data_IF_854021497433
#
_entry.id   IF_854021497433
#
_cell.length_a   1.000
_cell.length_b   1.000
_cell.length_c   1.000
_cell.angle_alpha   90.00
_cell.angle_beta   90.00
_cell.angle_gamma   90.00
#
_symmetry.space_group_name_H-M   'P 1'
#
loop_
_entity.id
_entity.type
_entity.pdbx_description
1 polymer ?
#
# COMPACT_ATOMS: atom_id res chain seq x y z
N UNK A 1 -17.15 -19.36 -11.54
CA UNK A 1 -16.60 -18.11 -10.85
C UNK A 1 -17.82 -18.25 -9.36
N UNK A 2 -17.06 -17.78 -8.10
CA UNK A 2 -17.57 -18.47 -7.26
C UNK A 2 -18.81 -17.39 -6.98
N UNK A 3 -20.22 -17.17 -6.14
CA UNK A 3 -21.31 -16.43 -6.00
C UNK A 3 -20.71 -15.40 -4.72
N UNK A 4 -19.66 -16.36 -3.90
CA UNK A 4 -19.15 -15.04 -2.13
C UNK A 4 -18.38 -13.99 -3.50
N UNK A 5 -18.12 -13.95 -4.76
CA UNK A 5 -16.98 -12.69 -4.98
C UNK A 5 -17.73 -11.57 -5.03
N UNK A 6 -18.92 -11.43 -5.75
CA UNK A 6 -19.63 -10.39 -6.15
C UNK A 6 -20.51 -10.04 -5.09
N UNK A 7 -20.89 -10.65 -4.25
CA UNK A 7 -21.63 -9.69 -3.03
C UNK A 7 -20.11 -8.98 -2.00
N UNK A 8 -19.08 -9.52 -2.24
CA UNK A 8 -18.22 -8.86 -1.28
C UNK A 8 -16.85 -7.93 -2.08
N UNK A 9 -17.44 -7.39 -3.42
CA UNK A 9 -16.87 -6.78 -4.27
C UNK A 9 -16.92 -5.55 -3.83
N UNK A 10 -15.88 -4.90 -3.66
CA UNK A 10 -15.63 -3.28 -3.87
C UNK A 10 -16.05 -2.92 -4.91
N UNK A 11 -16.91 -2.17 -5.26
CA UNK A 11 -17.24 -1.49 -6.19
C UNK A 11 -16.25 -0.04 -6.67
N UNK A 12 -15.34 0.03 -7.56
CA UNK A 12 -14.33 1.27 -7.57
C UNK A 12 -14.40 1.92 -9.24
N UNK A 13 -15.27 0.99 -9.49
CA UNK A 13 -15.44 1.92 -10.99
C UNK A 13 -16.93 1.65 -11.79
N UNK A 14 -17.10 2.32 -12.78
CA UNK A 14 -18.41 1.89 -14.01
C UNK A 14 -18.85 0.72 -14.15
N UNK A 15 -16.96 0.02 -14.57
CA UNK A 15 -16.94 -1.29 -15.00
C UNK A 15 -17.61 -2.50 -14.25
N UNK A 16 -17.14 -2.38 -13.42
CA UNK A 16 -17.74 -3.00 -11.83
C UNK A 16 -18.73 -2.82 -11.61
N UNK A 17 -19.59 -1.84 -11.63
CA UNK A 17 -20.71 -1.54 -11.07
C UNK A 17 -21.89 -2.23 -12.11
N UNK A 18 -21.55 -2.34 -13.66
CA UNK A 18 -22.08 -3.04 -14.40
C UNK A 18 -21.97 -4.33 -14.00
N UNK A 19 -20.63 -4.93 -13.95
CA UNK A 19 -20.79 -6.32 -13.58
C UNK A 19 -21.55 -6.92 -12.17
N UNK A 20 -21.34 -6.03 -11.31
CA UNK A 20 -22.26 -6.12 -10.07
C UNK A 20 -23.82 -6.27 -10.43
N UNK A 21 -24.36 -5.23 -11.08
CA UNK A 21 -25.76 -4.82 -11.32
C UNK A 21 -26.38 -6.49 -12.33
N UNK A 22 -25.08 -6.61 -13.56
CA UNK A 22 -26.12 -8.00 -14.24
C UNK A 22 -25.83 -9.36 -13.41
N UNK A 23 -24.42 -9.49 -12.59
CA UNK A 23 -24.02 -10.82 -12.04
C UNK A 23 -25.21 -10.91 -11.05
N UNK A 24 -26.03 -9.61 -9.99
CA UNK A 24 -26.96 -9.36 -8.93
C UNK A 24 -28.44 -9.92 -9.56
N UNK A 25 -29.10 -9.34 -10.96
CA UNK A 25 -29.81 -9.62 -11.77
C UNK A 25 -29.65 -10.88 -12.22
N UNK A 26 -28.87 -11.29 -12.82
CA UNK A 26 -28.81 -12.64 -13.03
C UNK A 26 -28.64 -14.12 -12.11
N UNK A 27 -28.43 -14.01 -11.29
CA UNK A 27 -28.74 -14.45 -10.21
C UNK A 27 -30.28 -14.20 -9.50
N UNK A 28 -30.97 -13.26 -9.08
CA UNK A 28 -32.03 -13.06 -9.20
C UNK A 28 -32.68 -13.83 -9.91
N UNK A 29 -32.79 -13.87 -11.09
CA UNK A 29 -33.64 -14.49 -12.45
C UNK A 29 -33.26 -16.06 -12.55
N UNK A 30 -32.16 -16.53 -12.42
CA UNK A 30 -31.96 -18.16 -11.93
C UNK A 30 -32.90 -18.47 -10.67
N UNK A 31 -33.00 -17.68 -9.60
CA UNK A 31 -33.44 -18.59 -8.16
C UNK A 31 -35.24 -18.43 -8.83
N UNK A 32 -35.85 -17.03 -9.40
CA UNK A 32 -36.81 -17.13 -9.41
C UNK A 32 -37.36 -18.01 -10.74
N UNK A 33 -37.10 -18.35 -11.51
CA UNK A 33 -37.29 -19.23 -12.72
C UNK A 33 -36.88 -20.48 -12.18
N UNK A 34 -36.01 -20.81 -11.29
CA UNK A 34 -35.85 -22.33 -10.84
C UNK A 34 -37.16 -22.48 -9.63
N UNK A 35 -37.51 -21.65 -8.85
CA UNK A 35 -39.14 -21.20 -8.17
C UNK A 35 -40.24 -21.62 -9.82
N UNK A 36 -40.43 -21.15 -10.36
CA UNK A 36 -41.47 -20.92 -11.12
C UNK A 36 -41.48 -22.80 -12.21
N UNK A 37 -40.47 -23.01 -12.46
CA UNK A 37 -40.11 -24.52 -12.78
C UNK A 37 -40.21 -25.33 -12.22
N UNK A 38 -39.91 -25.23 -10.80
CA UNK A 38 -40.35 -25.98 -9.83
C UNK A 38 -42.17 -26.34 -9.21
N UNK A 39 -42.36 -25.20 -9.05
CA UNK A 39 -43.98 -25.06 -8.95
C UNK A 39 -44.74 -26.06 -10.24
N UNK A 40 -44.19 -25.67 -11.73
CA UNK A 40 -44.78 -26.05 -12.43
C UNK A 40 -44.59 -27.60 -12.85
N UNK A 41 -43.93 -28.66 -12.12
CA UNK A 41 -43.27 -29.58 -12.04
C UNK A 41 -44.68 -30.37 -11.18
N UNK A 42 -45.44 -29.51 -10.33
CA UNK A 42 -46.39 -30.20 -9.43
C UNK A 42 -47.82 -29.61 -10.16
N UNK A 43 -47.83 -28.69 -10.30
CA UNK A 43 -48.99 -27.91 -11.16
C UNK A 43 -49.07 -27.54 -12.72
N UNK A 44 -48.77 -28.46 -13.51
CA UNK A 44 -48.37 -28.54 -14.67
C UNK A 44 -49.58 -27.99 -16.06
N UNK A 45 -50.36 -27.08 -16.31
CA UNK A 45 -51.43 -26.98 -16.68
C UNK A 45 -51.34 -27.78 -18.70
N UNK A 46 -50.75 -26.10 -18.87
CA UNK A 46 -50.17 -26.52 -20.52
C UNK A 46 -48.74 -25.67 -20.75
N UNK A 47 -47.99 -25.74 -22.08
CA UNK A 47 -46.78 -24.63 -22.69
C UNK A 47 -47.44 -23.26 -22.51
N UNK A 48 -48.34 -22.97 -23.29
CA UNK A 48 -48.81 -21.48 -23.17
C UNK A 48 -49.06 -20.43 -21.96
N UNK A 49 -49.50 -21.58 -20.92
CA UNK A 49 -49.53 -20.81 -19.90
C UNK A 49 -47.97 -21.35 -18.91
N UNK A 50 -47.16 -21.77 -19.51
CA UNK A 50 -45.63 -21.75 -18.83
C UNK A 50 -45.14 -21.08 -19.39
N UNK A 51 -44.91 -20.79 -20.66
CA UNK A 51 -44.49 -19.51 -21.19
C UNK A 51 -44.59 -18.68 -21.03
N UNK A 52 -46.28 -17.93 -20.72
CA UNK A 52 -46.50 -16.94 -20.02
C UNK A 52 -45.88 -16.76 -18.60
N UNK A 53 -46.25 -17.24 -17.83
CA UNK A 53 -45.57 -17.13 -16.32
C UNK A 53 -43.89 -16.92 -16.80
N UNK A 54 -43.24 -17.58 -17.02
CA UNK A 54 -41.91 -17.69 -17.08
C UNK A 54 -41.44 -15.88 -17.55
N UNK A 55 -42.54 -15.37 -18.90
CA UNK A 55 -42.24 -13.89 -19.53
C UNK A 55 -42.30 -13.09 -18.62
N UNK A 56 -43.72 -13.39 -17.26
CA UNK A 56 -44.04 -12.49 -16.25
C UNK A 56 -43.31 -12.31 -15.25
N UNK A 57 -42.67 -13.51 -14.78
CA UNK A 57 -41.50 -13.92 -14.23
C UNK A 57 -40.34 -13.01 -14.24
N UNK A 58 -39.89 -13.15 -15.36
CA UNK A 58 -38.52 -12.29 -15.59
C UNK A 58 -38.62 -10.64 -15.65
N UNK A 59 -40.06 -10.50 -16.23
CA UNK A 59 -40.20 -8.88 -16.49
C UNK A 59 -40.21 -8.58 -15.33
N UNK A 60 -41.01 -9.16 -13.95
CA UNK A 60 -41.11 -8.41 -12.70
C UNK A 60 -39.50 -8.74 -11.96
N UNK A 61 -39.00 -9.92 -12.39
CA UNK A 61 -37.70 -9.53 -11.42
C UNK A 61 -36.50 -8.54 -11.86
N UNK A 62 -36.62 -8.26 -13.62
CA UNK A 62 -35.66 -7.78 -13.59
C UNK A 62 -36.01 -5.69 -13.77
N UNK A 63 -37.35 -6.21 -13.41
CA UNK A 63 -38.07 -4.58 -13.37
C UNK A 63 -37.86 -4.16 -12.09
N UNK A 64 -37.66 -4.70 -10.92
CA UNK A 64 -37.46 -4.61 -9.26
C UNK A 64 -35.92 -5.16 -9.53
N UNK A 65 -35.33 -6.09 -9.71
CA UNK A 65 -33.69 -6.33 -9.47
C UNK A 65 -33.00 -5.12 -10.41
N UNK A 66 -32.79 -4.54 -11.22
CA UNK A 66 -32.03 -4.05 -12.37
C UNK A 66 -32.22 -2.57 -11.34
N UNK A 67 -33.42 -1.50 -10.69
CA UNK A 67 -33.30 -0.33 -10.06
C UNK A 67 -32.84 -0.49 -8.71
N UNK A 68 -32.54 -1.69 -8.06
CA UNK A 68 -32.22 -2.02 -6.63
C UNK A 68 -30.67 -2.40 -6.67
N UNK A 69 -30.21 -3.06 -7.57
CA UNK A 69 -28.87 -3.19 -7.39
C UNK A 69 -28.39 -1.78 -8.31
N UNK A 70 -28.53 -1.11 -9.60
CA UNK A 70 -28.08 0.10 -9.58
C UNK A 70 -28.06 1.01 -8.30
N UNK A 71 -29.10 1.71 -7.15
CA UNK A 71 -29.59 2.12 -6.39
C UNK A 71 -28.18 1.81 -5.34
N UNK A 72 -27.89 0.78 -4.97
CA UNK A 72 -27.19 0.07 -4.44
C UNK A 72 -25.23 0.07 -4.30
N UNK A 73 -25.24 -0.34 -5.94
CA UNK A 73 -23.76 -0.39 -6.40
C UNK A 73 -23.63 1.22 -6.64
N UNK A 74 -24.23 2.18 -6.84
CA UNK A 74 -23.88 3.93 -6.94
C UNK A 74 -23.98 4.23 -5.72
N UNK A 75 -24.59 4.14 -4.86
CA UNK A 75 -24.50 4.15 -3.59
C UNK A 75 -23.31 3.67 -2.81
N UNK A 76 -22.65 2.23 -3.50
CA UNK A 76 -21.23 1.88 -2.93
C UNK A 76 -20.03 2.87 -3.19
N UNK A 77 -20.20 3.17 -4.75
CA UNK A 77 -19.54 3.89 -5.77
C UNK A 77 -18.96 5.06 -4.82
N UNK A 78 -20.11 5.82 -4.92
CA UNK A 78 -20.18 7.01 -4.30
C UNK A 78 -19.43 7.13 -2.76
N UNK A 79 -19.73 6.10 -2.02
CA UNK A 79 -19.08 5.85 -0.46
C UNK A 79 -17.41 5.55 -0.64
N UNK A 80 -17.25 4.82 -1.66
CA UNK A 80 -15.69 4.69 -1.69
C UNK A 80 -14.85 5.76 -2.06
N UNK A 81 -15.66 6.63 -3.30
CA UNK A 81 -14.80 7.96 -3.75
C UNK A 81 -15.15 8.83 -2.64
N UNK A 82 -16.01 9.41 -1.69
CA UNK A 82 -16.28 9.67 -0.86
C UNK A 82 -14.83 9.42 0.22
N UNK A 83 -14.85 8.33 0.36
CA UNK A 83 -13.73 7.42 1.22
C UNK A 83 -12.04 7.62 0.91
N UNK A 84 -11.53 7.85 -0.38
CA UNK A 84 -10.47 8.42 -1.25
C UNK A 84 -10.55 9.83 -0.87
N UNK A 85 -11.46 10.67 -1.31
CA UNK A 85 -11.58 12.31 -0.79
C UNK A 85 -11.15 12.47 0.45
N UNK A 86 -11.49 11.50 1.60
CA UNK A 86 -11.37 11.67 3.18
C UNK A 86 -10.01 11.25 3.48
N UNK A 87 -9.25 10.25 2.82
CA UNK A 87 -8.42 9.89 2.96
C UNK A 87 -6.94 10.81 2.39
N UNK A 88 -7.61 11.66 1.04
CA UNK A 88 -6.38 12.55 0.57
C UNK A 88 -6.45 14.09 1.16
N UNK A 89 -7.61 14.07 2.08
CA UNK A 89 -7.94 15.22 3.17
C UNK A 89 -6.64 14.82 4.44
N UNK A 90 -6.73 14.10 4.42
CA UNK A 90 -6.02 13.76 5.89
C UNK A 90 -4.59 13.92 5.66
N UNK A 91 -3.95 13.99 7.13
CA UNK A 91 -2.58 14.36 7.25
C UNK A 91 -1.71 13.01 7.39
N UNK A 92 -2.45 11.93 8.01
CA UNK A 92 -2.09 11.12 8.45
C UNK A 92 -2.35 9.60 7.93
N UNK A 93 -1.61 8.93 7.77
CA UNK A 93 -1.72 7.38 6.87
C UNK A 93 -2.38 6.47 7.74
N UNK A 94 -3.82 5.94 8.03
CA UNK A 94 -4.60 5.44 8.94
C UNK A 94 -4.03 3.94 9.24
N UNK A 95 -3.00 3.11 8.89
CA UNK A 95 -2.75 2.26 9.22
C UNK A 95 -1.37 2.39 10.06
N UNK A 96 -0.48 3.02 9.79
CA UNK A 96 0.19 3.44 10.62
C UNK A 96 0.39 4.90 11.59
N UNK A 97 -0.06 5.43 11.48
CA UNK A 97 -0.43 6.87 12.23
C UNK A 97 0.82 7.99 11.77
N UNK A 98 1.39 7.51 10.85
CA UNK A 98 2.74 8.55 10.54
C UNK A 98 1.73 9.60 9.13
N UNK A 99 2.86 10.12 8.94
CA UNK A 99 2.62 11.56 7.91
C UNK A 99 2.18 10.63 6.93
N UNK A 100 1.79 10.78 6.14
CA UNK A 100 1.14 11.03 4.81
C UNK A 100 1.86 11.42 3.86
N UNK A 101 1.90 11.23 2.29
CA UNK A 101 2.73 12.33 1.16
C UNK A 101 2.75 13.49 0.95
N UNK A 102 1.66 13.87 1.34
CA UNK A 102 0.84 15.05 1.28
C UNK A 102 1.15 15.98 2.24
N UNK A 103 1.18 15.17 3.59
CA UNK A 103 1.86 16.01 4.65
C UNK A 103 3.14 16.21 5.22
N UNK A 104 3.85 15.09 4.30
CA UNK A 104 5.71 15.32 4.13
C UNK A 104 5.50 16.48 3.35
N UNK A 105 5.04 16.25 1.80
CA UNK A 105 5.42 17.63 1.11
C UNK A 105 5.06 18.93 1.61
N UNK A 106 4.09 18.76 2.30
CA UNK A 106 3.60 20.68 3.02
C UNK A 106 4.80 21.19 4.10
N UNK A 107 5.31 19.51 4.84
CA UNK A 107 6.59 19.87 5.36
C UNK A 107 7.77 20.41 4.88
N UNK A 108 8.01 19.38 3.96
CA UNK A 108 9.15 20.22 3.10
C UNK A 108 8.88 21.40 2.56
N UNK A 109 8.12 21.82 2.19
CA UNK A 109 7.68 23.60 1.59
C UNK A 109 7.34 24.16 2.61
N UNK A 110 6.90 24.27 3.90
CA UNK A 110 6.62 25.19 4.69
C UNK A 110 8.10 25.06 5.22
N UNK A 111 9.35 25.03 4.84
CA UNK A 111 10.75 25.03 5.13
C UNK A 111 11.05 24.51 6.48
N UNK A 112 11.32 23.49 6.56
CA UNK A 112 12.16 22.84 7.99
C UNK A 112 13.34 23.29 8.11
N UNK A 113 13.72 24.08 9.30
CA UNK A 113 14.75 24.47 9.50
C UNK A 113 15.55 23.81 9.49
N UNK A 114 17.00 23.35 8.80
CA UNK A 114 17.79 22.85 9.00
C UNK A 114 17.79 22.03 8.12
N UNK A 115 16.62 21.34 7.18
CA UNK A 115 16.46 20.03 6.72
C UNK A 115 17.74 19.87 5.83
N UNK A 116 18.26 18.81 5.82
CA UNK A 116 19.72 18.44 5.06
C UNK A 116 19.22 17.42 3.83
N UNK A 117 18.29 16.63 4.11
CA UNK A 117 18.16 15.26 3.23
C UNK A 117 16.84 15.15 3.51
N UNK A 118 16.39 14.05 1.71
CA UNK A 118 14.96 13.42 1.85
C UNK A 118 15.62 12.09 1.63
N UNK A 119 14.96 11.36 2.50
CA UNK A 119 15.23 9.72 2.37
C UNK A 119 14.47 8.83 2.22
N UNK A 120 13.82 8.28 0.88
CA UNK A 120 13.03 7.13 0.37
C UNK A 120 13.21 5.80 0.92
N UNK A 121 12.91 5.49 1.50
CA UNK A 121 12.30 3.38 2.16
C UNK A 121 11.56 3.04 1.31
N UNK A 122 11.78 1.72 1.31
CA UNK A 122 10.97 0.28 0.58
C UNK A 122 11.53 -1.10 0.98
N UNK A 123 10.09 -1.46 1.36
CA UNK A 123 10.52 -2.45 1.94
C UNK A 123 11.29 -4.16 0.51
N UNK A 124 11.86 -4.42 0.85
CA UNK A 124 12.49 -5.32 -0.17
C UNK A 124 11.69 -6.40 0.10
N UNK A 125 10.96 -6.62 -1.47
CA UNK A 125 10.20 -8.03 -2.03
C UNK A 125 8.62 -8.05 -1.15
N UNK A 126 8.51 -6.90 -0.38
CA UNK A 126 7.20 -6.67 0.31
C UNK A 126 6.15 -7.75 -0.51
N UNK A 127 5.71 -7.91 -1.60
CA UNK A 127 4.75 -8.54 -2.77
C UNK A 127 4.55 -10.02 -2.14
N UNK A 128 5.73 -10.59 -1.84
CA UNK A 128 5.78 -11.98 -1.42
C UNK A 128 5.72 -12.35 -0.26
N UNK A 129 5.85 -11.37 0.92
CA UNK A 129 4.88 -11.71 1.98
C UNK A 129 3.56 -11.83 1.67
N UNK A 130 2.87 -10.56 1.52
CA UNK A 130 1.58 -10.73 0.75
C UNK A 130 0.89 -11.79 0.15
N UNK A 131 1.85 -11.94 -0.66
CA UNK A 131 1.23 -13.35 -1.75
C UNK A 131 1.79 -14.23 -0.79
N UNK A 132 2.22 -14.71 -0.22
CA UNK A 132 2.47 -15.86 0.71
C UNK A 132 1.82 -16.00 2.41
N UNK A 133 1.67 -15.35 3.09
CA UNK A 133 1.32 -14.94 4.25
C UNK A 133 -0.09 -14.01 4.33
N UNK A 134 -0.66 -13.48 3.40
CA UNK A 134 -1.67 -12.83 2.89
C UNK A 134 -1.97 -11.16 3.21
N UNK A 135 -2.60 -10.10 2.95
CA UNK A 135 -2.29 -8.99 3.06
C UNK A 135 -2.15 -8.55 4.55
N UNK A 136 -3.62 -9.29 5.88
CA UNK A 136 -3.78 -9.15 7.08
C UNK A 136 -1.99 -9.14 7.43
N UNK A 137 -1.29 -9.95 7.41
CA UNK A 137 -0.08 -10.09 7.42
C UNK A 137 1.30 -9.37 7.22
N UNK A 138 1.05 -8.77 5.79
CA UNK A 138 1.75 -7.52 5.24
C UNK A 138 1.79 -6.23 6.15
N UNK A 139 0.11 -5.89 6.11
CA UNK A 139 -0.08 -4.84 7.22
C UNK A 139 0.60 -5.08 8.44
N UNK A 140 0.52 -5.62 8.99
CA UNK A 140 1.23 -6.16 10.40
C UNK A 140 2.85 -6.09 10.19
N UNK A 141 3.68 -6.21 9.02
CA UNK A 141 4.51 -5.88 8.94
C UNK A 141 5.32 -4.35 8.69
N UNK A 142 4.04 -3.99 7.63
CA UNK A 142 3.98 -2.19 7.78
C UNK A 142 3.94 -1.58 9.16
N UNK A 143 3.03 -1.96 9.91
CA UNK A 143 3.00 -0.96 11.10
C UNK A 143 4.23 -1.91 12.07
N UNK A 144 4.66 -2.97 12.21
CA UNK A 144 6.44 -3.12 12.86
C UNK A 144 7.14 -2.22 12.49
N UNK A 145 7.50 -1.91 10.93
CA UNK A 145 8.57 -1.46 10.55
C UNK A 145 8.37 0.50 10.56
N UNK A 146 6.85 0.92 10.37
CA UNK A 146 6.46 2.25 11.38
C UNK A 146 6.88 2.75 12.55
N UNK A 147 6.53 1.53 13.66
CA UNK A 147 7.15 1.78 15.04
C UNK A 147 8.59 1.60 14.97
N UNK A 148 9.07 0.91 14.62
CA UNK A 148 11.01 0.99 14.32
C UNK A 148 11.44 2.49 13.88
N UNK A 149 10.84 2.84 12.82
CA UNK A 149 10.95 3.95 12.06
C UNK A 149 10.63 5.57 13.19
N UNK A 150 10.08 5.40 13.80
CA UNK A 150 9.42 6.03 14.42
C UNK A 150 10.47 6.18 15.50
N UNK A 151 10.29 5.35 16.13
CA UNK A 151 11.43 5.00 17.21
C UNK A 151 12.45 5.58 16.97
N UNK A 152 13.76 5.16 16.18
CA UNK A 152 14.74 5.06 15.70
C UNK A 152 15.31 6.18 14.48
N UNK A 153 14.54 6.79 13.73
CA UNK A 153 14.83 7.97 12.90
C UNK A 153 13.79 8.97 12.96
N UNK A 154 12.94 8.95 14.02
CA UNK A 154 11.89 10.11 14.41
C UNK A 154 12.76 11.32 15.15
N UNK A 155 13.86 10.98 16.11
CA UNK A 155 14.66 11.63 16.15
C UNK A 155 15.32 12.61 15.39
N UNK A 156 15.78 12.52 14.45
CA UNK A 156 16.33 12.68 13.24
C UNK A 156 15.55 13.43 12.30
N UNK A 157 14.14 13.96 12.62
CA UNK A 157 13.40 14.53 11.58
C UNK A 157 12.32 13.99 11.37
N UNK A 158 11.55 14.51 10.17
CA UNK A 158 9.99 14.41 9.95
C UNK A 158 9.95 12.36 8.90
N UNK A 159 9.35 11.38 10.35
CA UNK A 159 9.12 10.48 9.14
C UNK A 159 7.68 10.21 8.42
N UNK A 160 7.50 9.32 7.47
CA UNK A 160 6.22 9.48 6.97
C UNK A 160 5.95 7.96 6.19
N UNK A 161 4.80 7.54 5.87
CA UNK A 161 4.34 6.80 4.86
C UNK A 161 3.83 7.37 3.39
N UNK A 162 5.01 7.09 2.35
CA UNK A 162 4.40 7.64 1.23
C UNK A 162 3.65 6.86 0.24
N UNK A 163 3.81 5.90 0.35
CA UNK A 163 3.42 4.84 -0.51
C UNK A 163 2.74 3.22 -0.12
N UNK A 164 2.54 2.34 -0.52
CA UNK A 164 2.00 1.36 0.08
C UNK A 164 3.17 0.70 0.99
N UNK A 165 4.08 0.42 0.57
CA UNK A 165 5.08 -0.35 1.12
C UNK A 165 6.70 0.63 1.44
N UNK A 166 6.33 2.08 1.01
CA UNK A 166 7.34 2.87 1.35
C UNK A 166 7.24 4.32 2.22
N UNK A 167 8.35 4.17 2.73
CA UNK A 167 8.40 5.23 3.65
C UNK A 167 9.26 6.68 3.12
N UNK A 168 9.20 7.69 4.11
CA UNK A 168 10.08 8.69 4.05
C UNK A 168 10.54 9.25 4.82
N UNK A 169 11.80 9.77 5.35
CA UNK A 169 12.47 10.68 6.00
C UNK A 169 12.83 11.81 5.91
N UNK A 170 12.43 13.14 6.20
CA UNK A 170 13.24 14.72 6.33
C UNK A 170 13.81 14.52 7.23
N UNK A 171 15.12 14.15 6.65
CA UNK A 171 16.46 14.81 7.91
C UNK A 171 17.12 15.66 7.94
N UNK A 172 17.15 16.37 9.22
CA UNK A 172 17.57 17.63 9.54
C UNK A 172 18.48 17.74 10.38
N UNK A 173 19.66 18.75 10.57
CA UNK A 173 20.76 18.78 11.74
C UNK A 173 21.71 18.26 11.82
N UNK A 174 22.15 17.38 11.07
CA UNK A 174 22.87 16.34 10.99
C UNK A 174 24.23 16.44 10.02
N UNK A 175 24.87 15.74 10.19
CA UNK A 175 26.08 15.81 9.38
C UNK A 175 25.89 14.59 8.36
N UNK A 176 25.86 14.73 7.18
CA UNK A 176 26.14 13.14 5.80
C UNK A 176 26.19 12.07 6.27
N UNK A 177 27.67 11.52 7.22
CA UNK A 177 28.25 10.43 7.35
C UNK A 177 27.55 10.53 8.31
N UNK A 178 26.97 11.80 9.59
CA UNK A 178 25.97 10.59 10.86
C UNK A 178 24.68 9.99 10.50
N UNK A 179 24.09 10.92 9.29
CA UNK A 179 22.77 10.57 8.54
C UNK A 179 23.11 8.73 8.17
N UNK A 180 24.21 8.68 7.20
CA UNK A 180 24.60 7.88 6.56
C UNK A 180 24.64 6.77 7.84
N UNK A 181 25.46 6.87 8.41
CA UNK A 181 25.75 5.56 9.54
C UNK A 181 24.45 5.37 10.26
N UNK A 182 23.61 6.26 10.78
CA UNK A 182 22.05 5.80 11.13
C UNK A 182 21.11 5.51 10.42
N UNK A 183 21.09 5.47 8.95
CA UNK A 183 20.51 4.70 7.95
C UNK A 183 21.04 3.35 7.59
N UNK A 184 22.09 3.03 7.57
CA UNK A 184 22.71 1.84 7.89
C UNK A 184 22.76 1.19 8.88
N UNK A 185 23.06 1.28 9.80
CA UNK A 185 22.26 0.56 11.01
C UNK A 185 20.87 1.03 11.52
N UNK A 186 19.87 1.24 11.02
CA UNK A 186 18.40 1.04 11.17
C UNK A 186 18.23 -0.14 9.77
N UNK A 187 19.23 0.00 8.25
CA UNK A 187 18.67 -1.22 7.83
C UNK A 187 19.07 -2.17 8.36
N UNK A 188 20.20 -2.55 8.82
CA UNK A 188 20.90 -3.48 9.63
C UNK A 188 20.12 -3.57 11.41
N UNK A 189 19.17 -3.18 11.12
CA UNK A 189 18.37 -3.41 12.79
C UNK A 189 17.30 -4.34 11.80
N UNK A 190 16.25 -3.50 11.01
CA UNK A 190 15.43 -3.92 10.13
C UNK A 190 15.64 -5.76 9.73
N UNK A 191 16.87 -5.61 9.28
CA UNK A 191 16.87 -7.05 8.49
C UNK A 191 17.30 -8.30 9.97
N UNK A 192 17.93 -7.89 10.89
CA UNK A 192 17.70 -8.64 11.97
C UNK A 192 16.84 -8.80 13.04
N UNK A 193 15.68 -7.92 13.10
CA UNK A 193 14.60 -7.72 13.96
C UNK A 193 13.49 -8.78 13.29
N UNK A 194 13.39 -9.45 13.11
CA UNK A 194 12.22 -10.24 12.85
C UNK A 194 10.47 -10.21 13.16
N UNK A 195 9.62 -9.55 12.50
CA UNK A 195 8.59 -9.21 12.69
C UNK A 195 7.31 -10.65 13.00
N UNK A 196 6.74 -10.64 14.05
CA UNK A 196 6.18 -12.06 14.64
C UNK A 196 4.79 -11.34 13.91
N UNK A 197 4.19 -12.47 12.77
CA UNK A 197 2.57 -12.24 12.28
C UNK A 197 2.19 -13.90 12.61
N UNK A 198 1.21 -14.15 13.65
CA UNK A 198 -0.11 -15.59 13.63
C UNK A 198 1.16 -16.15 13.97
N UNK A 199 2.17 -16.28 14.58
CA UNK A 199 3.28 -16.85 15.15
C UNK A 199 4.06 -17.58 14.30
N UNK A 200 4.08 -16.88 13.18
CA UNK A 200 5.28 -17.00 11.73
C UNK A 200 6.26 -15.48 12.15
N UNK A 201 7.50 -15.98 12.05
CA UNK A 201 8.76 -14.83 12.15
C UNK A 201 8.93 -14.62 10.88
N UNK A 202 9.11 -13.30 10.40
CA UNK A 202 8.90 -12.91 8.98
C UNK A 202 10.32 -12.06 8.97
N UNK A 203 11.43 -12.70 8.16
CA UNK A 203 12.65 -11.64 8.11
C UNK A 203 12.56 -10.89 7.04
N UNK A 204 12.58 -9.24 7.40
CA UNK A 204 12.22 -8.41 6.22
C UNK A 204 13.55 -7.47 5.85
N UNK A 205 13.79 -6.86 4.84
CA UNK A 205 14.89 -6.00 4.50
C UNK A 205 14.28 -4.86 4.15
N UNK A 206 15.19 -3.29 4.18
CA UNK A 206 14.65 -2.43 3.66
C UNK A 206 15.71 -1.72 3.00
N UNK A 207 15.19 -1.28 1.74
CA UNK A 207 16.15 -0.66 0.74
C UNK A 207 15.86 0.91 1.08
N UNK A 208 17.63 2.35 1.13
CA UNK A 208 16.58 2.94 1.14
C UNK A 208 17.37 4.18 0.16
N UNK A 209 16.89 5.07 -0.89
CA UNK A 209 17.34 6.08 -1.67
C UNK A 209 18.26 7.80 -0.80
N UNK A 210 18.73 8.27 -0.80
CA UNK A 210 19.03 9.92 -0.19
C UNK A 210 19.23 10.43 -1.23
N UNK A 211 18.60 11.71 -1.24
CA UNK A 211 19.10 13.39 -2.18
C UNK A 211 19.08 14.38 -0.83
N UNK A 212 20.04 15.18 -1.03
CA UNK A 212 20.83 15.99 -0.34
C UNK A 212 20.17 17.10 -0.88
N UNK A 213 19.66 18.03 0.13
CA UNK A 213 18.65 19.65 0.02
C UNK A 213 19.32 20.51 -1.42
N UNK A 214 19.64 20.73 -2.00
CA UNK A 214 20.40 21.96 -2.95
C UNK A 214 19.49 23.57 -2.73
N UNK A 215 19.99 24.43 -2.67
CA UNK A 215 19.42 26.05 -2.80
C UNK A 215 18.40 25.74 -4.21
N UNK A 216 17.09 26.25 -3.92
CA UNK A 216 16.48 26.43 -5.02
C UNK A 216 15.64 25.28 -5.50
N UNK A 217 15.93 23.94 -5.17
CA UNK A 217 15.45 22.74 -5.42
C UNK A 217 14.20 22.52 -4.82
N UNK A 218 13.21 21.81 -5.37
CA UNK A 218 11.81 21.91 -5.19
C UNK A 218 11.57 20.46 -4.39
N UNK A 219 10.43 20.14 -3.77
CA UNK A 219 10.69 18.64 -3.53
C UNK A 219 10.30 17.66 -4.41
N UNK A 220 10.01 17.95 -5.41
CA UNK A 220 9.52 16.97 -6.34
C UNK A 220 11.15 16.86 -7.11
N UNK A 221 11.84 17.35 -7.05
CA UNK A 221 13.44 17.54 -7.99
C UNK A 221 14.01 16.43 -6.95
N UNK A 222 13.95 16.67 -5.06
CA UNK A 222 14.61 15.84 -4.51
C UNK A 222 14.11 14.53 -3.75
N UNK A 223 12.78 14.49 -4.08
CA UNK A 223 12.07 13.34 -4.38
C UNK A 223 12.64 12.15 -5.68
N UNK A 224 12.68 12.69 -6.71
CA UNK A 224 13.01 11.84 -8.04
C UNK A 224 14.23 11.80 -7.49
N UNK A 225 15.39 12.48 -7.51
CA UNK A 225 16.72 12.37 -7.03
C UNK A 225 16.79 11.17 -5.76
N UNK A 226 16.03 11.35 -4.76
CA UNK A 226 15.93 10.27 -3.58
C UNK A 226 15.59 8.51 -4.19
N UNK A 227 14.25 8.59 -4.97
CA UNK A 227 13.27 7.81 -5.77
C UNK A 227 14.83 7.19 -6.94
N UNK A 228 15.48 7.60 -7.47
CA UNK A 228 16.48 7.21 -8.65
C UNK A 228 17.73 6.91 -7.34
N UNK A 229 17.78 6.99 -6.36
CA UNK A 229 19.23 6.28 -5.49
C UNK A 229 18.38 5.28 -4.64
N UNK A 230 17.46 5.25 -4.62
CA UNK A 230 16.50 3.96 -3.98
C UNK A 230 16.68 2.64 -5.10
N UNK A 231 16.64 3.31 -6.26
CA UNK A 231 16.17 2.56 -7.40
C UNK A 231 18.05 1.64 -7.30
N UNK A 232 18.65 2.67 -7.28
CA UNK A 232 19.98 2.16 -7.36
C UNK A 232 20.51 0.46 -5.74
N UNK A 233 19.75 1.38 -5.10
CA UNK A 233 20.18 -0.01 -3.80
C UNK A 233 19.10 -0.78 -4.44
N UNK A 234 18.61 -1.04 -5.18
CA UNK A 234 17.30 -1.91 -5.27
C UNK A 234 18.32 -2.70 -6.06
N UNK A 235 18.80 -1.91 -7.29
CA UNK A 235 20.11 -3.45 -8.66
C UNK A 235 21.44 -3.13 -7.77
N UNK A 236 21.80 -2.80 -6.41
CA UNK A 236 23.28 -3.16 -5.69
C UNK A 236 22.77 -4.44 -5.14
N UNK A 237 21.65 -5.01 -4.89
CA UNK A 237 21.35 -6.21 -3.93
C UNK A 237 20.41 -5.69 -3.12
N UNK A 238 19.98 -4.91 -2.82
CA UNK A 238 18.97 -4.83 -1.64
C UNK A 238 19.64 -4.60 -0.47
N UNK A 239 18.76 -4.59 0.91
CA UNK A 239 19.43 -3.95 2.36
C UNK A 239 20.39 -3.17 2.57
N UNK A 240 20.35 -1.91 1.98
CA UNK A 240 21.62 -0.76 1.62
C UNK A 240 20.67 -0.16 1.75
N UNK A 241 21.81 0.96 1.82
CA UNK A 241 21.63 2.64 1.44
C UNK A 241 22.59 2.99 0.32
N UNK A 242 21.62 4.23 -0.61
CA UNK A 242 22.45 5.12 -1.57
C UNK A 242 22.01 6.30 -1.34
N UNK A 243 23.42 7.14 -1.64
CA UNK A 243 23.36 8.33 -2.16
C UNK A 243 23.45 8.65 -3.70
N UNK A 244 22.99 10.12 -4.19
CA UNK A 244 23.57 10.15 -5.72
C UNK A 244 25.21 10.12 -5.45
N UNK A 245 25.32 9.50 -6.92
CA UNK A 245 26.26 9.08 -7.29
C UNK A 245 27.59 10.31 -7.28
N UNK A 246 27.22 11.62 -6.88
CA UNK A 246 28.34 12.70 -6.59
C UNK A 246 28.78 12.80 -5.60
N UNK A 247 28.51 11.91 -4.70
CA UNK A 247 28.33 11.99 -2.50
C UNK A 247 28.53 10.39 -2.49
N UNK A 248 28.48 9.47 -3.43
CA UNK A 248 29.55 7.91 -3.13
C UNK A 248 30.72 7.68 -2.96
N UNK A 249 31.48 8.36 -3.32
CA UNK A 249 32.80 8.88 -3.04
C UNK A 249 33.37 9.02 -1.41
N UNK A 250 32.01 9.93 -1.44
CA UNK A 250 32.47 10.61 -0.11
C UNK A 250 32.52 9.38 1.46
N UNK A 251 31.36 8.53 1.13
CA UNK A 251 30.68 7.93 1.99
C UNK A 251 31.51 6.41 2.02
N UNK A 252 32.16 5.75 0.95
CA UNK A 252 33.15 4.66 0.99
C UNK A 252 34.62 4.94 1.31
N UNK A 253 34.68 6.03 1.75
CA UNK A 253 36.22 6.81 2.45
C UNK A 253 35.64 6.71 4.09
N UNK A 254 35.00 6.18 4.09
CA UNK A 254 34.30 5.92 6.28
C UNK A 254 34.54 4.76 6.84
N UNK A 255 34.32 3.72 5.28
CA UNK A 255 34.43 2.11 5.90
C UNK A 255 35.93 1.96 5.44
N UNK A 256 36.86 2.21 5.04
CA UNK A 256 38.60 2.01 4.20
C UNK A 256 38.48 2.55 5.82
N UNK A 257 38.50 3.23 7.17
CA UNK A 257 39.33 3.41 8.46
C UNK A 257 39.00 2.88 9.50
N UNK A 258 37.75 1.52 9.30
CA UNK A 258 37.66 0.89 10.87
C UNK A 258 39.02 -0.02 11.00
N UNK A 259 39.57 -0.16 12.12
CA UNK A 259 40.81 -0.40 12.43
C UNK A 259 40.51 -2.01 12.00
N UNK A 260 41.06 -2.45 12.07
CA UNK A 260 40.90 -4.29 11.92
C UNK A 260 41.01 -4.92 13.96
N UNK A 261 39.84 -5.87 14.03
CA UNK A 261 40.42 -6.60 15.16
C UNK A 261 41.30 -6.95 15.40
N UNK A 262 42.29 -6.39 16.49
CA UNK A 262 43.81 -7.03 16.90
C UNK A 262 43.39 -8.40 17.27
N UNK A 263 44.18 -9.34 16.46
CA UNK A 263 44.56 -10.64 16.73
C UNK A 263 44.75 -11.21 17.96
N UNK A 264 43.82 -11.26 18.82
CA UNK A 264 45.02 -12.17 20.25
C UNK A 264 45.75 -13.33 19.63
N UNK A 265 46.76 -13.40 19.51
CA UNK A 265 47.74 -14.43 19.69
C UNK A 265 47.93 -14.78 20.84
N UNK A 266 47.61 -15.69 21.80
CA UNK A 266 48.16 -16.81 22.54
C UNK A 266 47.42 -17.57 23.05
#
# INVERSE_FOLDING_TARGET
MRVKNILHSTIRNERELVRFVVGTTLIALAVALAADVTNQFVFFVDWPTSLRSWAITTAIVTSVAVPISRVIAKANLELYQAKLVADELGRTDPLTGMLNRRALAEAAHNGMPGMLALVIFDLDRFKRVNDTYGHLAGDAVIQAIAQMMIAELGPLGTVARVGGEEFALLAASLSLDALASRLTEFCERVSSTPVVVGGASLKMTISAGVAVRKPGCSFEDLYSEADRALYAAKLAGRNCVRFPEALDGLTRRGDAQRPEPLSRSA
#
